data_IF_286570212336
#
_entry.id   IF_286570212336
#
_cell.length_a   1.000
_cell.length_b   1.000
_cell.length_c   1.000
_cell.angle_alpha   90.00
_cell.angle_beta   90.00
_cell.angle_gamma   90.00
#
_symmetry.space_group_name_H-M   'P 1'
#
loop_
_entity.id
_entity.type
_entity.pdbx_description
1 polymer ?
#
# COMPACT_ATOMS: atom_id res chain seq x y z
N UNK A 1 5.74 -14.70 -68.33
CA UNK A 1 6.98 -13.18 -67.55
C UNK A 1 6.57 -12.57 -66.68
N UNK A 2 5.55 -11.93 -66.85
CA UNK A 2 4.98 -11.14 -65.81
C UNK A 2 4.86 -11.39 -64.36
N UNK A 3 4.46 -12.78 -64.04
CA UNK A 3 4.73 -13.52 -62.51
C UNK A 3 5.82 -13.32 -61.56
N UNK A 4 6.87 -13.32 -62.19
CA UNK A 4 8.03 -14.26 -62.16
C UNK A 4 8.40 -12.82 -61.67
N UNK A 5 8.29 -11.85 -62.42
CA UNK A 5 8.87 -10.39 -61.68
C UNK A 5 8.52 -10.26 -60.38
N UNK A 6 7.14 -10.31 -60.55
CA UNK A 6 6.05 -9.84 -58.71
C UNK A 6 6.85 -11.12 -57.84
N UNK A 7 7.65 -12.06 -58.34
CA UNK A 7 7.86 -12.97 -57.12
C UNK A 7 9.20 -12.66 -56.70
N UNK A 8 10.18 -12.35 -57.62
CA UNK A 8 11.39 -11.61 -56.86
C UNK A 8 11.57 -10.23 -56.49
N UNK A 9 10.52 -9.34 -56.49
CA UNK A 9 10.11 -8.05 -55.97
C UNK A 9 10.23 -8.07 -54.68
N UNK A 10 9.10 -9.52 -54.27
CA UNK A 10 9.34 -9.62 -53.01
C UNK A 10 10.18 -10.48 -51.90
N UNK A 11 10.90 -10.63 -53.11
CA UNK A 11 12.76 -11.37 -52.01
C UNK A 11 13.34 -10.28 -51.78
N UNK A 12 13.40 -9.16 -52.12
CA UNK A 12 13.97 -8.04 -51.60
C UNK A 12 13.11 -7.22 -50.51
N UNK A 13 12.30 -7.34 -49.89
CA UNK A 13 11.71 -6.71 -48.65
C UNK A 13 12.30 -7.75 -47.36
N UNK A 14 13.73 -7.56 -47.57
CA UNK A 14 14.42 -8.10 -46.31
C UNK A 14 14.23 -7.05 -45.18
N UNK A 15 13.14 -7.40 -44.30
CA UNK A 15 13.37 -7.03 -43.09
C UNK A 15 13.91 -6.09 -42.30
N UNK A 16 13.18 -4.65 -42.11
CA UNK A 16 13.09 -3.50 -41.19
C UNK A 16 13.79 -4.29 -40.27
N UNK A 17 14.98 -4.26 -40.34
CA UNK A 17 15.61 -4.12 -38.83
C UNK A 17 15.43 -3.07 -38.48
N UNK A 18 14.48 -3.24 -37.65
CA UNK A 18 14.01 -2.39 -36.58
C UNK A 18 15.26 -1.54 -35.19
N UNK A 19 15.94 -0.52 -36.01
CA UNK A 19 17.31 0.06 -35.88
C UNK A 19 16.74 0.60 -34.35
N UNK A 20 15.70 0.54 -33.56
CA UNK A 20 15.78 1.48 -32.55
C UNK A 20 15.21 0.27 -31.63
N UNK A 21 16.22 0.09 -30.90
CA UNK A 21 16.05 0.26 -29.49
C UNK A 21 16.22 0.39 -28.58
N UNK A 22 15.79 1.27 -28.54
CA UNK A 22 15.73 2.32 -27.35
C UNK A 22 15.69 1.70 -26.32
N UNK A 23 15.83 2.40 -25.45
CA UNK A 23 16.25 3.48 -24.68
C UNK A 23 16.12 3.48 -23.49
N UNK A 24 16.67 3.88 -23.44
CA UNK A 24 16.72 3.50 -22.12
C UNK A 24 16.42 4.16 -20.67
N UNK A 25 15.57 4.15 -19.91
CA UNK A 25 15.40 4.42 -18.80
C UNK A 25 16.94 4.99 -18.40
N UNK A 26 16.71 5.97 -18.15
CA UNK A 26 17.77 7.09 -17.81
C UNK A 26 17.16 6.93 -16.26
N UNK A 27 18.15 6.20 -15.07
CA UNK A 27 18.38 6.89 -13.95
C UNK A 27 18.99 7.34 -13.11
N UNK A 28 18.61 8.08 -12.03
CA UNK A 28 19.86 8.72 -11.16
C UNK A 28 19.63 8.98 -9.68
N UNK A 29 20.18 8.29 -8.80
CA UNK A 29 20.36 9.12 -7.25
C UNK A 29 21.26 10.19 -7.10
N UNK A 30 21.00 11.07 -6.35
CA UNK A 30 21.63 12.44 -6.01
C UNK A 30 21.45 12.43 -4.27
N UNK A 31 22.53 12.34 -3.72
CA UNK A 31 22.11 12.77 -2.66
C UNK A 31 22.16 14.18 -2.16
N UNK A 32 21.46 14.96 -1.52
CA UNK A 32 21.78 16.48 -1.35
C UNK A 32 22.81 17.02 -0.57
N UNK A 33 22.91 17.56 -0.06
CA UNK A 33 24.59 18.38 1.04
C UNK A 33 23.84 18.39 2.18
N UNK A 34 22.33 18.19 2.63
CA UNK A 34 21.23 17.78 3.83
C UNK A 34 21.37 15.92 3.89
N UNK A 35 21.80 15.17 3.04
CA UNK A 35 21.81 13.99 3.44
C UNK A 35 20.35 13.69 2.51
N UNK A 36 19.49 13.93 1.82
CA UNK A 36 18.35 13.92 1.04
C UNK A 36 18.70 12.90 0.43
N UNK A 37 18.03 12.14 0.23
CA UNK A 37 18.39 10.95 -1.43
C UNK A 37 17.21 11.20 -2.59
N UNK A 38 17.84 11.56 -3.73
CA UNK A 38 16.21 11.97 -4.73
C UNK A 38 16.62 10.76 -5.92
N UNK A 39 16.05 9.77 -5.92
CA UNK A 39 15.68 8.73 -6.91
C UNK A 39 14.81 9.15 -8.22
N UNK A 40 15.53 9.06 -9.13
CA UNK A 40 14.75 10.06 -10.51
C UNK A 40 14.94 7.92 -11.67
N UNK A 41 13.39 8.16 -12.61
CA UNK A 41 13.58 6.90 -13.43
C UNK A 41 12.72 7.80 -14.29
N UNK A 42 13.43 7.94 -15.93
CA UNK A 42 13.01 8.44 -17.22
C UNK A 42 12.30 7.18 -17.78
N UNK A 43 11.73 6.68 -18.09
CA UNK A 43 10.65 6.05 -18.82
C UNK A 43 11.24 4.48 -19.03
N UNK A 44 10.78 3.44 -18.97
CA UNK A 44 11.48 2.31 -18.96
C UNK A 44 10.66 1.42 -19.82
N UNK A 45 11.46 0.85 -20.94
CA UNK A 45 11.13 -0.48 -21.69
C UNK A 45 12.06 -1.54 -21.83
N UNK A 46 12.13 -2.21 -20.81
CA UNK A 46 12.74 -3.48 -21.12
C UNK A 46 12.92 -4.46 -19.81
N UNK A 47 13.61 -5.87 -19.88
CA UNK A 47 13.44 -6.53 -18.63
C UNK A 47 13.52 -5.63 -17.04
N UNK A 48 13.11 -5.84 -16.44
CA UNK A 48 13.32 -5.50 -14.72
C UNK A 48 13.92 -6.72 -13.96
N UNK A 49 15.12 -6.72 -13.37
CA UNK A 49 15.86 -7.14 -12.27
C UNK A 49 16.91 -6.56 -11.16
N UNK A 50 17.11 -7.38 -10.69
CA UNK A 50 18.41 -6.72 -9.61
C UNK A 50 19.36 -7.55 -9.18
N UNK A 51 20.66 -6.92 -9.40
CA UNK A 51 21.62 -7.92 -9.04
C UNK A 51 22.60 -7.34 -8.36
N UNK A 52 22.61 -7.55 -7.28
CA UNK A 52 23.86 -7.55 -6.13
C UNK A 52 24.42 -8.78 -5.70
N UNK A 53 26.07 -7.66 -5.53
CA UNK A 53 27.20 -8.43 -4.85
C UNK A 53 27.53 -7.81 -3.67
N UNK A 54 28.33 -8.34 -3.34
CA UNK A 54 28.76 -8.07 -1.53
C UNK A 54 28.88 -5.74 -1.07
N UNK A 55 29.54 -5.72 -2.28
CA UNK A 55 29.83 -4.24 -2.51
C UNK A 55 28.68 -3.59 -2.97
N UNK A 56 28.29 -3.82 -4.17
CA UNK A 56 27.25 -2.76 -4.89
C UNK A 56 25.57 -3.82 -5.29
N UNK A 57 24.54 -3.00 -5.26
CA UNK A 57 23.69 -3.81 -5.51
C UNK A 57 22.84 -2.82 -6.53
N UNK A 58 22.88 -3.16 -8.26
CA UNK A 58 22.58 -2.28 -9.33
C UNK A 58 21.05 -3.16 -9.60
N UNK A 59 20.40 -1.80 -9.60
CA UNK A 59 18.53 -2.60 -9.84
C UNK A 59 17.99 -1.70 -10.98
N UNK A 60 17.37 -2.41 -11.64
CA UNK A 60 16.48 -1.55 -13.37
C UNK A 60 15.52 -2.10 -13.15
N UNK A 61 14.72 -1.27 -13.61
CA UNK A 61 13.16 -0.98 -13.01
C UNK A 61 12.74 0.66 -12.49
N UNK A 62 11.52 0.48 -12.04
CA UNK A 62 10.84 0.98 -11.49
C UNK A 62 11.35 1.00 -9.71
N UNK A 63 12.25 2.48 -9.45
CA UNK A 63 12.85 2.33 -8.21
C UNK A 63 11.91 2.86 -6.99
N UNK A 64 11.60 1.55 -6.61
CA UNK A 64 10.95 1.81 -5.11
C UNK A 64 11.87 2.52 -4.03
N UNK A 65 11.52 3.21 -3.70
CA UNK A 65 12.36 3.22 -2.24
C UNK A 65 12.19 1.89 -1.87
N UNK A 66 13.31 2.00 -1.24
CA UNK A 66 13.87 0.60 -0.50
C UNK A 66 12.98 1.67 1.39
N UNK A 67 11.53 0.76 1.48
CA UNK A 67 11.06 0.91 2.75
C UNK A 67 12.51 0.56 4.02
N UNK A 68 13.41 1.51 4.28
CA UNK A 68 14.45 0.84 5.11
C UNK A 68 13.57 0.64 6.12
N UNK A 69 13.20 -1.01 6.90
CA UNK A 69 12.72 -1.66 8.00
C UNK A 69 13.78 -1.16 9.09
N UNK A 70 12.97 0.15 9.21
CA UNK A 70 13.48 1.25 10.43
C UNK A 70 12.01 1.32 11.24
N UNK A 71 13.03 -0.12 12.23
CA UNK A 71 11.82 -0.84 13.17
C UNK A 71 10.33 -0.70 12.78
N UNK A 72 10.08 -1.41 12.52
CA UNK A 72 8.33 -2.01 12.60
C UNK A 72 8.34 -2.50 13.45
N UNK A 73 7.93 -1.51 14.88
CA UNK A 73 7.75 -1.98 16.18
C UNK A 73 6.50 -3.26 15.51
N UNK A 74 7.29 -4.09 16.55
CA UNK A 74 6.46 -5.59 16.75
C UNK A 74 5.05 -5.49 16.46
N UNK A 75 4.46 -5.33 15.79
CA UNK A 75 2.85 -5.19 16.28
C UNK A 75 2.30 -6.81 17.15
N UNK A 76 1.67 -6.29 18.20
CA UNK A 76 1.84 -7.74 18.73
C UNK A 76 0.53 -8.54 18.14
N UNK A 77 0.12 -9.77 18.13
CA UNK A 77 -0.76 -9.98 17.17
C UNK A 77 -1.86 -10.15 18.59
N UNK A 78 -3.14 -9.27 18.56
CA UNK A 78 -3.71 -9.04 19.50
C UNK A 78 -4.85 -9.46 18.78
N UNK A 79 -5.89 -10.38 19.60
CA UNK A 79 -7.06 -11.05 18.44
C UNK A 79 -8.00 -10.00 18.95
N UNK A 80 -8.99 -9.41 18.19
CA UNK A 80 -10.53 -8.72 18.64
C UNK A 80 -11.16 -8.81 17.90
N UNK A 81 -12.12 -9.02 19.22
CA UNK A 81 -14.03 -9.33 18.55
C UNK A 81 -14.47 -7.70 18.88
N UNK A 82 -15.46 -7.75 17.93
CA UNK A 82 -16.10 -6.73 17.50
C UNK A 82 -17.30 -7.28 17.73
N UNK A 83 -18.55 -6.36 18.63
CA UNK A 83 -19.78 -6.68 18.68
C UNK A 83 -20.23 -5.48 19.64
N UNK A 84 -21.59 -5.11 19.20
CA UNK A 84 -22.66 -5.94 18.01
C UNK A 84 -22.32 -5.14 16.64
N UNK A 85 -22.65 -6.17 15.48
CA UNK A 85 -22.37 -6.49 14.50
C UNK A 85 -23.60 -7.00 13.58
N UNK A 86 -24.76 -5.83 13.37
CA UNK A 86 -25.00 -4.51 13.19
C UNK A 86 -24.80 -3.72 14.38
N UNK A 87 -24.42 -3.17 14.00
CA UNK A 87 -24.25 -1.72 15.80
C UNK A 87 -25.33 -0.73 15.30
N UNK A 88 -25.96 -0.56 16.78
CA UNK A 88 -27.38 0.22 16.62
C UNK A 88 -26.76 1.42 17.44
N UNK A 89 -26.17 2.14 18.25
CA UNK A 89 -25.69 3.12 19.17
C UNK A 89 -23.93 2.82 19.73
N UNK A 90 -24.12 1.51 20.11
CA UNK A 90 -22.85 1.26 20.68
C UNK A 90 -21.65 0.65 19.73
N UNK A 91 -20.18 0.08 20.07
CA UNK A 91 -19.70 -1.17 19.58
C UNK A 91 -18.84 -1.28 20.28
N UNK A 92 -18.19 -2.09 20.85
CA UNK A 92 -17.42 -2.60 21.58
C UNK A 92 -16.18 -3.91 21.22
N UNK A 93 -15.07 -3.29 21.38
CA UNK A 93 -14.11 -3.76 20.60
C UNK A 93 -13.38 -4.79 22.01
N UNK A 94 -13.62 -6.29 21.95
CA UNK A 94 -12.94 -7.07 23.11
C UNK A 94 -11.73 -7.80 22.91
N UNK A 95 -10.51 -7.38 23.19
CA UNK A 95 -9.15 -7.58 23.07
C UNK A 95 -8.93 -9.43 24.31
N UNK A 96 -7.73 -9.84 23.38
CA UNK A 96 -7.73 -10.98 23.99
C UNK A 96 -6.97 -10.90 24.76
N UNK A 97 -5.99 -9.95 24.60
CA UNK A 97 -4.80 -9.31 26.05
C UNK A 97 -4.91 -8.07 26.42
N UNK A 98 -4.49 -7.63 27.17
CA UNK A 98 -4.87 -6.33 27.50
C UNK A 98 -3.89 -5.15 26.81
N UNK A 99 -4.37 -4.42 26.01
CA UNK A 99 -3.88 -2.96 25.18
C UNK A 99 -3.47 -2.14 26.37
N UNK A 100 -2.29 -1.57 26.51
CA UNK A 100 -2.04 -0.20 27.36
C UNK A 100 -2.11 0.33 27.00
N UNK A 101 -2.57 2.24 27.69
CA UNK A 101 -2.38 2.95 27.46
C UNK A 101 -3.70 3.63 25.94
N UNK A 102 -3.52 4.47 25.49
CA UNK A 102 -4.99 5.17 24.66
C UNK A 102 -4.72 4.81 23.44
N UNK A 103 -5.78 4.24 22.99
CA UNK A 103 -5.84 3.35 21.87
C UNK A 103 -6.85 4.70 20.99
N UNK A 104 -6.01 5.13 19.63
CA UNK A 104 -6.65 5.97 18.69
C UNK A 104 -7.84 5.05 17.96
N UNK A 105 -8.92 5.85 17.78
CA UNK A 105 -10.18 4.92 17.07
C UNK A 105 -10.84 6.01 15.72
N UNK A 106 -10.48 5.35 14.54
CA UNK A 106 -10.61 6.11 13.63
C UNK A 106 -11.90 5.76 12.81
N UNK A 107 -13.21 6.10 12.46
CA UNK A 107 -14.29 5.44 11.62
C UNK A 107 -14.12 6.59 10.22
N UNK A 108 -13.92 5.93 9.55
CA UNK A 108 -14.02 6.13 7.58
C UNK A 108 -15.53 5.67 7.02
N UNK A 109 -16.18 6.88 6.24
CA UNK A 109 -16.95 5.82 5.67
C UNK A 109 -16.13 5.27 3.85
N UNK A 110 -17.04 4.57 3.17
CA UNK A 110 -16.47 3.27 2.18
C UNK A 110 -16.24 4.66 1.08
N UNK A 111 -15.85 5.98 1.14
CA UNK A 111 -14.83 6.49 0.50
C UNK A 111 -13.65 6.93 1.01
N UNK A 112 -13.45 6.32 2.15
CA UNK A 112 -12.20 7.04 3.00
C UNK A 112 -12.50 7.96 3.61
N UNK A 113 -13.52 8.60 3.51
CA UNK A 113 -13.07 10.12 4.53
C UNK A 113 -13.37 9.79 6.05
N UNK A 114 -12.47 10.40 7.38
CA UNK A 114 -12.69 10.62 8.42
C UNK A 114 -14.26 11.01 8.70
N UNK A 115 -15.16 10.15 9.45
CA UNK A 115 -16.65 10.60 9.85
C UNK A 115 -15.87 10.82 11.68
N UNK A 116 -15.44 9.74 12.66
CA UNK A 116 -14.73 9.92 13.72
C UNK A 116 -13.52 9.75 14.08
N UNK A 117 -12.95 10.43 14.81
CA UNK A 117 -11.70 10.21 15.65
C UNK A 117 -11.72 10.31 17.30
N UNK A 118 -11.66 9.53 18.06
CA UNK A 118 -11.25 9.98 19.07
C UNK A 118 -9.97 8.99 19.90
N UNK A 119 -9.13 9.21 20.79
CA UNK A 119 -8.69 8.75 21.63
C UNK A 119 -9.15 7.84 22.94
N UNK A 120 -9.10 6.65 23.23
CA UNK A 120 -9.77 5.97 24.64
C UNK A 120 -8.63 4.88 25.04
N UNK A 121 -9.01 4.56 26.06
CA UNK A 121 -8.24 3.36 26.95
C UNK A 121 -9.44 2.23 27.12
N UNK A 122 -8.48 1.38 26.81
CA UNK A 122 -9.91 0.02 27.17
C UNK A 122 -10.10 -0.34 28.70
N UNK A 123 -11.15 -0.38 28.83
CA UNK A 123 -11.73 -1.01 30.60
C UNK A 123 -11.84 -2.34 30.00
N UNK A 124 -11.22 -3.27 31.23
CA UNK A 124 -11.20 -4.94 31.73
C UNK A 124 -11.02 -5.54 29.90
N UNK A 125 -10.43 -4.89 29.48
CA UNK A 125 -10.04 -5.45 28.05
C UNK A 125 -11.09 -4.95 26.93
N UNK A 126 -12.04 -4.44 26.92
CA UNK A 126 -12.77 -3.58 26.50
C UNK A 126 -12.71 -2.40 26.05
N UNK A 127 -12.64 -2.08 24.92
CA UNK A 127 -13.12 -1.03 24.10
C UNK A 127 -14.57 -0.62 23.39
N UNK A 128 -14.98 0.77 24.42
CA UNK A 128 -16.46 0.89 23.69
C UNK A 128 -16.71 2.23 22.95
N UNK A 129 -17.14 2.39 22.26
CA UNK A 129 -17.35 3.23 21.78
C UNK A 129 -18.91 3.83 21.30
N UNK A 130 -19.37 4.66 21.98
CA UNK A 130 -20.87 5.09 21.94
C UNK A 130 -21.34 6.71 21.31
N UNK A 131 -22.68 6.39 21.27
CA UNK A 131 -23.02 7.52 20.21
C UNK A 131 -22.48 7.85 19.22
N UNK A 132 -22.53 6.68 18.34
CA UNK A 132 -22.43 6.46 16.86
C UNK A 132 -23.34 7.29 16.07
N UNK A 133 -23.59 8.54 15.90
CA UNK A 133 -24.43 9.37 15.17
C UNK A 133 -24.11 8.96 13.98
N UNK A 134 -24.30 7.78 13.54
CA UNK A 134 -23.92 7.33 11.65
C UNK A 134 -25.08 7.32 10.98
N UNK A 135 -25.07 7.48 9.84
CA UNK A 135 -26.26 6.69 8.93
C UNK A 135 -26.09 5.62 8.54
N UNK A 136 -27.40 4.61 8.78
CA UNK A 136 -27.30 2.90 8.05
C UNK A 136 -26.28 3.14 6.95
N UNK A 137 -25.26 1.84 7.43
CA UNK A 137 -24.35 1.86 6.19
C UNK A 137 -23.45 0.88 6.90
N UNK A 138 -22.21 0.84 5.60
CA UNK A 138 -21.23 -0.04 6.27
C UNK A 138 -19.89 1.40 5.83
N UNK A 139 -19.09 0.87 7.35
CA UNK A 139 -17.94 1.88 7.79
C UNK A 139 -16.92 1.05 8.21
N UNK A 140 -15.68 1.74 7.81
CA UNK A 140 -14.25 1.00 8.59
C UNK A 140 -13.87 1.65 9.48
N UNK A 141 -13.38 0.57 10.21
CA UNK A 141 -12.84 1.26 11.47
C UNK A 141 -11.32 0.79 11.93
N UNK A 142 -10.63 1.71 12.21
CA UNK A 142 -8.94 1.19 12.36
C UNK A 142 -9.01 1.67 13.79
N UNK A 143 -8.03 1.13 14.97
CA UNK A 143 -7.37 1.22 16.00
C UNK A 143 -6.04 1.14 15.95
N UNK A 144 -5.60 2.01 16.78
CA UNK A 144 -4.11 2.12 16.70
C UNK A 144 -3.78 2.53 17.89
N UNK A 145 -2.98 1.85 18.62
CA UNK A 145 -2.31 1.71 20.04
C UNK A 145 -0.95 1.62 19.80
N UNK A 146 -0.24 1.79 21.30
CA UNK A 146 0.99 1.38 21.26
C UNK A 146 0.87 -0.41 21.25
N UNK A 147 1.99 -0.94 19.90
CA UNK A 147 2.42 -1.57 19.57
C UNK A 147 1.42 -2.78 18.81
N UNK A 148 -0.01 -1.91 18.52
CA UNK A 148 -1.24 -2.86 18.42
C UNK A 148 -1.84 -1.63 17.19
N UNK A 149 -2.29 -2.79 16.17
CA UNK A 149 -3.28 -2.36 15.13
C UNK A 149 -4.00 -3.16 14.56
N UNK A 150 -5.60 -2.85 14.55
CA UNK A 150 -6.66 -3.47 14.02
C UNK A 150 -7.44 -2.63 12.98
N UNK A 151 -8.33 -3.21 12.22
CA UNK A 151 -8.89 -2.66 11.38
C UNK A 151 -9.81 -3.98 11.20
N UNK A 152 -11.22 -2.99 10.93
CA UNK A 152 -12.18 -3.91 10.59
C UNK A 152 -13.36 -3.33 9.63
N UNK A 153 -14.44 -3.83 9.40
CA UNK A 153 -15.87 -3.45 9.09
C UNK A 153 -17.29 -3.61 9.86
N UNK A 154 -17.69 -2.37 9.88
CA UNK A 154 -18.76 -2.38 11.36
C UNK A 154 -20.08 -2.02 9.96
N UNK A 155 -21.37 -2.90 10.33
CA UNK A 155 -22.53 -2.27 9.96
C UNK A 155 -23.35 -1.45 10.92
N UNK A 156 -23.56 -0.27 10.13
CA UNK A 156 -24.11 0.71 11.45
C UNK A 156 -26.14 -0.28 10.30
N UNK A 157 -27.04 -0.07 11.43
CA UNK A 157 -28.04 -0.40 11.62
C UNK A 157 -28.73 0.85 11.82
N UNK A 158 -30.68 0.81 11.53
CA UNK A 158 -31.27 2.23 11.66
C UNK A 158 -31.05 1.98 13.21
#
# INVERSE_FOLDING_TARGET
MKVVILFFFCSLMYGQKLHHQMLSAQGGVATTSKGMKVSQTIAQQGAIGTSATKKVVLSQGFQQSKISNTAISKVDTIATLVYPNPVVDEVNFKFSTPVNGKIAVSIFDIHGRLLLFQEKEAVDNILTIQNLLLAAGEYFVKLDGNRYSFSTTILKSK
#
